data_IF_488025808613
#
_entry.id   IF_488025808613
#
_cell.length_a   1.000
_cell.length_b   1.000
_cell.length_c   1.000
_cell.angle_alpha   90.00
_cell.angle_beta   90.00
_cell.angle_gamma   90.00
#
_symmetry.space_group_name_H-M   'P 1'
#
loop_
_entity.id
_entity.type
_entity.pdbx_description
1 polymer ?
#
# COMPACT_ATOMS: atom_id res chain seq x y z
N UNK A 1 -4.52 21.30 8.99
CA UNK A 1 -3.38 19.74 9.41
C UNK A 1 -3.49 19.35 7.91
N UNK A 2 -2.24 18.39 7.34
CA UNK A 2 -2.55 18.13 6.40
C UNK A 2 -1.71 16.31 6.08
N UNK A 3 -2.77 15.59 6.37
CA UNK A 3 -2.42 14.06 5.77
C UNK A 3 -2.23 14.07 4.46
N UNK A 4 -1.09 12.88 4.27
CA UNK A 4 -0.88 12.83 2.80
C UNK A 4 -0.83 11.47 3.22
N UNK A 5 -1.59 10.34 1.84
CA UNK A 5 -2.05 8.80 2.23
C UNK A 5 -1.18 8.69 0.81
N UNK A 6 0.07 8.11 1.04
CA UNK A 6 0.36 7.02 -0.08
C UNK A 6 -0.35 6.05 -0.91
N UNK A 7 -0.17 5.79 -1.96
CA UNK A 7 -0.81 4.61 -2.91
C UNK A 7 -0.08 4.08 -3.72
N UNK A 8 -0.36 2.68 -3.48
CA UNK A 8 0.20 2.31 -5.18
C UNK A 8 -0.76 1.69 -6.41
N UNK A 9 -0.52 1.96 -7.39
CA UNK A 9 -0.96 1.09 -8.45
C UNK A 9 -0.62 -0.25 -8.58
N UNK A 10 -1.43 -1.47 -8.49
CA UNK A 10 -0.36 -3.08 -8.95
C UNK A 10 -1.69 -3.73 -9.79
N UNK A 11 -1.06 -4.48 -10.94
CA UNK A 11 -2.00 -4.95 -11.49
C UNK A 11 -2.91 -6.05 -10.72
N UNK A 12 -4.21 -6.31 -11.02
CA UNK A 12 -5.65 -7.33 -10.37
C UNK A 12 -4.67 -8.74 -10.43
N UNK A 13 -4.71 -9.16 -9.75
CA UNK A 13 -4.26 -10.66 -9.59
C UNK A 13 -4.70 -11.77 -10.14
N UNK A 14 -6.14 -11.56 -10.52
CA UNK A 14 -6.79 -12.77 -11.04
C UNK A 14 -6.89 -12.27 -12.29
N UNK A 15 -6.43 -11.39 -13.18
CA UNK A 15 -6.02 -11.11 -14.41
C UNK A 15 -4.50 -11.34 -14.72
N UNK A 16 -3.48 -12.08 -14.20
CA UNK A 16 -2.36 -12.14 -13.59
C UNK A 16 -2.38 -13.73 -14.89
N UNK A 17 -1.59 -14.27 -15.69
CA UNK A 17 -1.37 -15.10 -16.34
C UNK A 17 0.61 -15.59 -15.56
N UNK A 18 0.56 -17.02 -16.18
CA UNK A 18 1.97 -17.63 -16.03
C UNK A 18 1.94 -17.73 -17.29
N UNK A 19 3.25 -17.64 -17.97
CA UNK A 19 3.94 -18.41 -19.19
C UNK A 19 4.61 -19.74 -18.46
N UNK A 20 4.74 -20.48 -20.30
CA UNK A 20 5.30 -21.59 -19.66
C UNK A 20 7.04 -21.96 -18.98
N UNK A 21 7.23 -20.79 -19.07
CA UNK A 21 8.36 -20.08 -18.43
C UNK A 21 8.82 -20.00 -16.91
N UNK A 22 7.66 -19.67 -16.59
CA UNK A 22 7.47 -19.41 -15.49
C UNK A 22 6.85 -17.52 -14.73
N UNK A 23 7.20 -16.82 -15.76
CA UNK A 23 7.45 -15.55 -16.15
C UNK A 23 5.88 -14.89 -16.06
N UNK A 24 5.41 -14.16 -15.21
CA UNK A 24 4.51 -13.52 -14.86
C UNK A 24 4.05 -12.49 -16.52
N UNK A 25 2.66 -12.93 -16.73
CA UNK A 25 2.19 -11.86 -17.84
C UNK A 25 1.36 -11.00 -17.43
N UNK A 26 1.64 -9.63 -17.02
CA UNK A 26 0.83 -8.98 -16.98
C UNK A 26 -0.66 -7.81 -18.00
N UNK A 27 -0.11 -8.38 -19.46
CA UNK A 27 -0.84 -7.40 -20.44
C UNK A 27 -2.28 -7.14 -20.51
N UNK A 28 -2.97 -8.13 -19.55
CA UNK A 28 -4.62 -8.19 -19.49
C UNK A 28 -4.74 -7.29 -18.13
N UNK A 29 -4.47 -7.76 -17.37
CA UNK A 29 -4.03 -7.43 -15.59
C UNK A 29 -4.74 -5.81 -15.82
N UNK A 30 -5.82 -5.12 -15.22
CA UNK A 30 -5.80 -4.01 -14.71
C UNK A 30 -5.56 -3.31 -13.58
N UNK A 31 -4.85 -2.07 -13.54
CA UNK A 31 -4.36 -1.61 -12.42
C UNK A 31 -5.26 -1.05 -11.27
N UNK A 32 -5.13 -1.58 -10.46
CA UNK A 32 -5.95 -0.98 -8.84
C UNK A 32 -5.18 -0.94 -7.61
N UNK A 33 -5.85 0.20 -6.85
CA UNK A 33 -5.01 0.51 -5.60
C UNK A 33 -4.78 -0.86 -4.88
N UNK A 34 -3.16 -0.79 -4.18
CA UNK A 34 -3.09 -2.03 -3.43
C UNK A 34 -4.13 -2.20 -2.06
N UNK A 35 -4.25 -3.60 -1.39
CA UNK A 35 -5.29 -3.29 -0.24
C UNK A 35 -4.76 -2.79 0.48
N UNK A 36 -3.47 -2.71 0.87
CA UNK A 36 -2.88 -1.41 1.80
C UNK A 36 -2.57 -0.50 2.32
N UNK A 37 -2.96 0.00 1.17
CA UNK A 37 -3.00 1.59 0.71
C UNK A 37 -4.44 2.07 0.73
N UNK A 38 -5.38 1.16 0.58
CA UNK A 38 -6.93 1.41 0.71
C UNK A 38 -7.14 1.46 2.04
N UNK A 39 -6.26 0.43 3.39
CA UNK A 39 -6.51 1.02 4.71
C UNK A 39 -5.82 3.01 5.04
N UNK A 40 -4.85 2.71 4.48
CA UNK A 40 -4.25 3.75 4.61
C UNK A 40 -4.61 5.48 4.47
N UNK A 41 -5.79 5.25 2.84
CA UNK A 41 -6.75 6.61 2.69
C UNK A 41 -7.84 5.99 3.93
N UNK A 42 -8.52 4.84 3.61
CA UNK A 42 -9.13 5.15 5.11
C UNK A 42 -8.91 5.73 6.24
N UNK A 43 -7.75 5.11 6.82
CA UNK A 43 -7.53 5.78 7.98
C UNK A 43 -7.35 7.04 8.16
N UNK A 44 -6.86 7.80 6.63
CA UNK A 44 -6.94 9.09 6.85
C UNK A 44 -8.51 9.76 6.72
N UNK A 45 -9.12 8.99 5.64
CA UNK A 45 -10.49 9.61 5.92
C UNK A 45 -11.59 9.41 7.65
N UNK A 46 -11.22 8.75 8.08
CA UNK A 46 -11.45 8.74 9.50
C UNK A 46 -11.02 9.80 10.22
N UNK A 47 -9.88 10.10 10.26
CA UNK A 47 -8.96 11.15 10.68
C UNK A 47 -10.13 12.26 10.80
N UNK A 48 -9.93 12.33 9.41
CA UNK A 48 -10.67 13.69 8.83
C UNK A 48 -12.35 14.07 8.91
N UNK A 49 -13.03 13.04 9.09
CA UNK A 49 -14.51 12.42 9.94
C UNK A 49 -14.68 13.24 11.60
N UNK A 50 -13.53 12.98 12.09
CA UNK A 50 -13.53 13.47 13.14
C UNK A 50 -13.01 14.83 13.28
N UNK A 51 -12.15 15.55 12.42
CA UNK A 51 -12.00 16.86 12.45
C UNK A 51 -11.72 17.58 10.85
N UNK A 52 -12.68 17.92 10.69
CA UNK A 52 -12.75 18.55 9.59
C UNK A 52 -12.05 19.95 8.78
N UNK A 53 -11.27 20.44 9.35
CA UNK A 53 -10.11 20.61 9.06
C UNK A 53 -8.71 20.37 8.33
N UNK A 54 -8.93 19.21 8.79
CA UNK A 54 -8.25 18.14 8.09
C UNK A 54 -8.14 18.24 5.97
N UNK A 55 -7.02 18.31 5.52
CA UNK A 55 -6.68 18.22 4.23
C UNK A 55 -6.17 16.87 3.80
N UNK A 56 -6.53 16.33 2.86
CA UNK A 56 -6.14 14.95 2.88
C UNK A 56 -5.43 15.03 1.59
N UNK A 57 -4.75 14.27 1.09
CA UNK A 57 -3.87 14.65 -0.13
C UNK A 57 -3.38 13.13 -0.37
N UNK A 58 -4.21 12.54 -1.77
CA UNK A 58 -3.60 11.36 -2.12
C UNK A 58 -2.42 11.30 -2.91
N UNK A 59 -1.29 10.70 -2.57
CA UNK A 59 -0.11 10.81 -3.48
C UNK A 59 0.58 9.59 -4.10
N UNK A 60 0.82 9.34 -5.38
CA UNK A 60 1.44 7.99 -5.82
C UNK A 60 2.43 8.72 -6.54
N UNK A 61 3.48 7.93 -6.61
CA UNK A 61 4.69 7.82 -7.69
C UNK A 61 4.79 6.38 -8.77
N UNK A 62 4.88 6.79 -9.66
CA UNK A 62 5.02 4.98 -11.16
C UNK A 62 5.12 5.74 -11.71
N UNK A 63 4.72 4.29 -12.69
CA UNK A 63 4.29 4.78 -14.41
C UNK A 63 3.25 5.48 -14.96
N UNK A 64 3.12 4.78 -16.10
CA UNK A 64 1.74 5.86 -17.22
C UNK A 64 0.71 5.13 -16.07
N UNK A 65 0.57 3.99 -15.72
CA UNK A 65 -0.44 3.97 -15.12
C UNK A 65 -1.59 5.00 -14.17
N UNK A 66 -0.83 5.94 -13.66
CA UNK A 66 -1.16 6.85 -12.73
C UNK A 66 -1.72 8.19 -13.32
N UNK A 67 -1.58 8.00 -14.77
CA UNK A 67 -1.84 9.12 -16.35
C UNK A 67 -3.62 8.47 -16.54
N UNK A 68 -4.36 7.27 -15.47
CA UNK A 68 -5.38 7.05 -16.33
C UNK A 68 -6.50 7.78 -15.35
N UNK A 69 -7.24 8.25 -16.15
CA UNK A 69 -8.41 8.98 -15.62
C UNK A 69 -9.63 8.19 -14.62
N UNK A 70 -9.76 6.80 -14.71
CA UNK A 70 -10.62 5.70 -14.22
C UNK A 70 -9.74 5.79 -13.24
N UNK A 71 -8.11 4.78 -12.54
CA UNK A 71 -7.90 5.03 -11.39
C UNK A 71 -8.06 6.48 -10.58
N UNK A 72 -7.62 7.27 -11.37
CA UNK A 72 -7.22 8.80 -10.78
C UNK A 72 -8.98 9.35 -10.17
N UNK A 73 -10.05 8.93 -10.65
CA UNK A 73 -11.10 8.92 -10.04
C UNK A 73 -11.68 7.80 -9.00
N UNK A 74 -11.12 6.74 -8.89
CA UNK A 74 -11.77 5.71 -7.89
C UNK A 74 -10.64 6.22 -6.88
N UNK A 75 -9.39 6.50 -6.83
CA UNK A 75 -8.34 7.19 -5.63
C UNK A 75 -9.63 8.29 -4.81
N UNK A 76 -9.81 9.54 -5.70
CA UNK A 76 -10.80 10.64 -5.64
C UNK A 76 -11.87 10.56 -4.76
N UNK A 77 -12.81 9.16 -5.44
CA UNK A 77 -13.83 9.46 -4.56
C UNK A 77 -14.28 8.40 -3.60
N UNK A 78 -13.00 8.00 -3.03
CA UNK A 78 -12.06 7.28 -1.20
C UNK A 78 -11.86 8.41 -0.01
N UNK A 79 -12.22 9.56 -0.17
CA UNK A 79 -12.33 10.24 0.72
C UNK A 79 -10.96 11.37 0.21
N UNK A 80 -9.87 11.94 -0.07
CA UNK A 80 -8.75 12.45 -0.13
C UNK A 80 -9.80 13.64 -0.99
N UNK A 81 -9.25 15.17 -0.57
CA UNK A 81 -9.53 16.59 -1.66
C UNK A 81 -9.05 16.53 -2.59
N UNK A 82 -7.58 15.92 -2.79
CA UNK A 82 -6.74 16.13 -3.86
C UNK A 82 -6.19 15.32 -4.41
N UNK A 83 -5.37 14.95 -5.52
CA UNK A 83 -4.65 13.80 -5.80
C UNK A 83 -3.22 14.52 -6.81
N UNK A 84 -1.76 14.08 -5.69
CA UNK A 84 -0.50 14.59 -6.41
C UNK A 84 0.17 13.47 -7.14
N UNK A 85 -0.18 13.29 -8.33
CA UNK A 85 1.41 12.04 -8.82
C UNK A 85 2.61 12.70 -9.84
N UNK A 86 3.43 11.69 -9.37
CA UNK A 86 4.68 11.59 -10.73
C UNK A 86 4.51 10.80 -11.19
N UNK A 87 4.66 10.64 -12.21
CA UNK A 87 4.51 10.31 -13.54
C UNK A 87 5.44 10.12 -14.56
N UNK A 88 6.13 8.86 -14.88
CA UNK A 88 7.16 8.93 -16.35
C UNK A 88 6.92 7.35 -16.57
N UNK A 89 7.15 7.08 -17.60
CA UNK A 89 7.59 5.48 -18.06
C UNK A 89 9.02 4.75 -17.73
N UNK A 90 9.90 5.66 -17.49
CA UNK A 90 10.43 5.20 -16.50
C UNK A 90 10.60 4.53 -14.85
N UNK A 91 9.64 4.87 -14.42
CA UNK A 91 9.15 5.15 -13.11
C UNK A 91 8.98 3.81 -13.01
N UNK A 92 8.41 2.52 -14.38
CA UNK A 92 7.08 1.49 -13.74
C UNK A 92 7.77 0.52 -12.81
N UNK A 93 9.68 0.02 -12.94
CA UNK A 93 10.63 -0.85 -12.21
C UNK A 93 10.89 0.04 -10.68
N UNK A 94 10.69 1.05 -10.61
CA UNK A 94 11.28 1.74 -9.29
C UNK A 94 11.33 0.88 -8.03
N UNK A 95 12.50 0.29 -7.27
CA UNK A 95 12.43 -0.21 -6.31
C UNK A 95 12.12 0.84 -5.00
N UNK A 96 12.02 0.12 -3.56
CA UNK A 96 11.39 1.01 -2.88
C UNK A 96 11.89 2.11 -2.24
N UNK A 97 13.90 2.13 -2.55
CA UNK A 97 14.42 2.81 -2.04
C UNK A 97 14.47 4.40 -2.97
N UNK A 98 14.24 3.99 -3.95
CA UNK A 98 14.24 5.15 -5.39
C UNK A 98 12.22 5.69 -5.43
N UNK A 99 11.19 5.13 -5.10
CA UNK A 99 10.24 5.08 -4.95
C UNK A 99 9.95 6.12 -3.64
N UNK A 100 10.77 5.83 -2.73
CA UNK A 100 10.97 6.60 -1.51
C UNK A 100 11.62 8.05 -1.41
N UNK A 101 12.57 7.93 -2.56
CA UNK A 101 13.61 9.28 -2.58
C UNK A 101 12.59 10.47 -3.15
N UNK A 102 11.79 9.67 -4.45
CA UNK A 102 10.86 10.72 -5.00
C UNK A 102 10.07 10.96 -4.58
N UNK A 103 9.18 10.14 -3.58
CA UNK A 103 7.80 10.61 -2.79
C UNK A 103 8.72 11.80 -1.46
N UNK A 104 9.98 11.02 -0.98
CA UNK A 104 10.49 12.59 -0.26
C UNK A 104 10.28 13.85 -0.85
N UNK A 105 10.97 14.12 -2.19
CA UNK A 105 10.95 15.26 -2.68
C UNK A 105 9.82 16.03 -3.39
N UNK A 106 8.65 14.81 -3.47
CA UNK A 106 6.78 15.22 -3.75
C UNK A 106 6.10 16.24 -2.81
N UNK A 107 6.80 15.03 -1.31
CA UNK A 107 6.37 15.79 -0.43
C UNK A 107 7.02 16.91 0.30
N UNK A 108 7.96 17.12 0.23
CA UNK A 108 9.00 18.65 0.45
C UNK A 108 7.98 19.37 -0.19
N UNK A 109 7.76 19.56 -1.60
CA UNK A 109 7.15 20.26 -2.33
C UNK A 109 5.33 20.56 -1.58
N UNK A 110 4.89 19.66 -1.28
CA UNK A 110 2.96 19.23 -1.31
C UNK A 110 3.79 20.33 0.05
N UNK A 111 4.49 19.77 1.16
CA UNK A 111 4.32 19.72 3.03
C UNK A 111 3.24 19.16 3.30
N UNK A 112 3.26 18.73 4.76
CA UNK A 112 2.14 17.27 5.11
C UNK A 112 2.59 17.81 7.06
N UNK A 113 2.00 16.99 7.56
CA UNK A 113 1.44 17.02 9.24
C UNK A 113 1.87 15.62 9.73
N UNK A 114 1.10 14.83 8.58
CA UNK A 114 1.40 13.51 8.75
C UNK A 114 1.04 12.60 7.35
N UNK A 115 2.00 11.48 7.00
CA UNK A 115 1.76 10.68 6.16
C UNK A 115 1.26 9.29 6.53
N UNK A 116 0.52 9.00 5.96
CA UNK A 116 0.07 7.23 6.03
C UNK A 116 0.25 6.85 4.76
N UNK A 117 1.32 5.53 4.73
CA UNK A 117 1.51 4.38 3.81
C UNK A 117 0.67 3.11 3.98
N UNK A 118 0.28 2.18 3.35
CA UNK A 118 0.20 1.03 3.56
C UNK A 118 1.06 0.37 4.09
N UNK A 119 1.39 -1.09 4.55
CA UNK A 119 2.38 -1.61 5.62
C UNK A 119 3.63 -2.27 4.31
N UNK A 120 2.54 -2.63 3.69
CA UNK A 120 3.49 -2.83 2.22
C UNK A 120 2.45 -2.74 0.78
N UNK A 121 2.61 -3.68 -0.22
CA UNK A 121 2.24 -3.45 -0.91
C UNK A 121 1.42 -4.72 -1.63
N UNK A 122 0.59 -5.32 -2.05
CA UNK A 122 -0.13 -6.57 -2.24
C UNK A 122 0.76 -7.52 -3.55
N UNK A 123 1.51 -6.55 -4.18
CA UNK A 123 2.20 -7.02 -5.27
C UNK A 123 3.77 -7.81 -4.62
N UNK A 124 4.52 -7.31 -3.92
CA UNK A 124 5.91 -7.12 -3.65
C UNK A 124 6.08 -7.19 -2.38
N UNK A 125 5.22 -6.74 -1.17
CA UNK A 125 5.18 -6.91 0.09
C UNK A 125 6.45 -6.59 0.27
N UNK A 126 7.12 -5.67 0.06
CA UNK A 126 8.67 -5.23 0.94
C UNK A 126 8.56 -4.71 1.93
N UNK A 127 7.85 -3.76 2.35
CA UNK A 127 7.90 -3.03 3.86
C UNK A 127 8.40 -2.30 4.02
N UNK A 128 9.07 -1.56 3.11
CA UNK A 128 10.13 -0.57 2.75
C UNK A 128 9.46 1.04 3.07
N UNK A 129 8.91 1.05 1.78
CA UNK A 129 8.98 2.76 1.48
C UNK A 129 8.67 3.26 2.49
N UNK A 130 7.12 3.21 3.74
CA UNK A 130 7.38 4.24 4.35
C UNK A 130 8.40 4.56 5.47
N UNK A 131 9.36 2.97 5.91
CA UNK A 131 10.01 3.41 6.95
C UNK A 131 11.35 4.28 6.17
N UNK A 132 11.77 3.86 5.02
CA UNK A 132 12.84 4.89 4.06
C UNK A 132 12.19 6.61 3.48
N UNK A 133 10.69 6.50 3.09
CA UNK A 133 10.15 7.98 3.55
C UNK A 133 10.68 8.67 4.90
N UNK A 134 10.00 7.98 5.60
CA UNK A 134 10.52 8.59 7.23
C UNK A 134 11.84 9.44 6.82
N UNK A 135 13.10 8.37 6.89
CA UNK A 135 14.17 8.52 6.79
C UNK A 135 14.58 9.43 6.17
N UNK A 136 14.18 9.75 4.73
CA UNK A 136 14.55 10.63 3.64
C UNK A 136 13.59 11.82 3.85
N UNK A 137 12.79 12.09 4.78
CA UNK A 137 12.50 13.45 5.48
C UNK A 137 13.14 13.82 6.73
N UNK A 138 14.09 13.16 7.46
CA UNK A 138 14.44 12.98 8.76
C UNK A 138 13.29 12.98 9.61
N UNK A 139 12.05 12.38 9.54
CA UNK A 139 11.05 12.46 10.30
C UNK A 139 11.03 11.23 11.38
N UNK A 140 10.01 10.78 12.09
CA UNK A 140 9.71 9.48 12.95
C UNK A 140 8.87 8.79 11.99
N UNK A 141 9.32 7.45 11.70
CA UNK A 141 8.47 6.56 10.72
C UNK A 141 8.58 5.33 11.69
N UNK A 142 7.45 5.07 11.91
CA UNK A 142 6.69 3.44 12.37
C UNK A 142 5.82 2.91 11.46
N UNK A 143 6.29 1.37 11.40
CA UNK A 143 5.42 0.41 10.78
C UNK A 143 4.62 -0.34 11.64
N UNK A 144 3.35 -1.30 10.95
CA UNK A 144 2.59 -1.87 11.75
C UNK A 144 1.89 -1.62 12.53
N UNK A 145 1.15 -0.39 12.04
CA UNK A 145 0.58 0.24 12.95
C UNK A 145 -1.18 0.07 13.03
N UNK A 146 -1.59 -0.51 13.66
CA UNK A 146 -3.09 -1.53 13.82
C UNK A 146 -3.75 -0.48 14.33
N UNK A 147 -3.56 0.41 15.26
CA UNK A 147 -4.57 1.58 15.87
C UNK A 147 -4.24 2.94 16.07
N UNK A 148 -5.00 4.32 15.13
CA UNK A 148 -4.88 5.44 15.53
C UNK A 148 -5.39 5.38 16.56
N UNK A 149 -5.67 6.12 17.80
CA UNK A 149 -5.61 6.20 18.86
C UNK A 149 -6.31 7.98 19.01
N UNK A 150 -5.56 8.87 19.35
CA UNK A 150 -5.60 10.41 18.65
C UNK A 150 -4.50 11.08 17.89
N UNK A 151 -5.17 12.76 17.57
CA UNK A 151 -4.24 12.86 16.86
C UNK A 151 -4.13 14.45 17.40
N UNK A 152 -3.57 14.98 17.82
CA UNK A 152 -3.42 16.67 18.08
C UNK A 152 -2.33 17.46 17.23
N UNK A 153 -2.38 18.51 17.10
CA UNK A 153 -1.71 19.39 16.71
C UNK A 153 -0.08 19.35 16.53
N UNK A 154 0.37 18.42 17.34
CA UNK A 154 1.89 18.05 17.71
C UNK A 154 2.38 16.71 17.86
N UNK A 155 1.10 15.75 18.12
CA UNK A 155 1.46 14.59 18.51
C UNK A 155 0.30 13.36 17.77
N UNK A 156 0.39 12.43 17.30
CA UNK A 156 -0.24 11.00 16.72
C UNK A 156 -0.17 10.15 17.83
N UNK A 157 -1.20 9.31 18.53
CA UNK A 157 -0.74 8.28 19.71
C UNK A 157 -1.84 7.44 18.80
N UNK A 158 -0.53 5.69 18.69
CA UNK A 158 -1.17 4.79 18.01
C UNK A 158 -0.67 3.80 18.66
N UNK A 159 -1.59 2.63 18.09
CA UNK A 159 -1.17 0.88 18.48
C UNK A 159 -0.43 0.43 17.36
N UNK A 160 0.98 -0.42 17.73
CA UNK A 160 0.94 -1.13 16.82
C UNK A 160 1.12 -2.49 16.99
N UNK A 161 1.26 -3.67 15.93
CA UNK A 161 0.71 -4.90 16.35
C UNK A 161 2.33 -5.39 16.31
N UNK A 162 2.86 -5.99 17.00
CA UNK A 162 4.06 -6.73 16.91
C UNK A 162 4.05 -8.15 17.20
N UNK A 163 5.43 -9.03 17.16
CA UNK A 163 4.71 -10.99 16.93
C UNK A 163 3.92 -11.33 18.67
N UNK A 164 4.32 -10.62 19.51
CA UNK A 164 3.80 -11.46 20.98
C UNK A 164 2.76 -10.08 21.79
N UNK A 165 3.52 -8.77 21.31
CA UNK A 165 2.59 -7.92 21.81
C UNK A 165 2.12 -6.74 21.43
N UNK A 166 1.62 -5.71 21.90
CA UNK A 166 0.99 -4.64 21.42
C UNK A 166 1.23 -3.19 21.63
N UNK A 167 2.41 -2.54 20.84
CA UNK A 167 2.84 -1.24 21.57
C UNK A 167 1.57 -0.18 21.63
N UNK A 168 1.73 0.96 22.78
CA UNK A 168 0.96 1.77 22.92
C UNK A 168 2.23 2.91 22.35
N UNK A 169 2.50 3.88 21.41
CA UNK A 169 3.04 4.50 21.07
C UNK A 169 2.38 6.61 20.66
N UNK A 170 3.06 7.21 21.30
CA UNK A 170 2.46 8.91 21.17
C UNK A 170 4.71 9.30 20.44
N UNK A 171 3.60 9.72 18.98
CA UNK A 171 4.55 10.24 17.94
C UNK A 171 4.60 11.80 17.52
N UNK A 172 6.27 12.43 18.30
CA UNK A 172 5.71 13.82 17.42
C UNK A 172 5.36 14.01 15.90
N UNK A 173 4.80 15.31 16.01
CA UNK A 173 4.77 15.64 14.28
C UNK A 173 5.87 16.60 13.91
N UNK A 174 5.99 16.20 12.68
CA UNK A 174 5.52 15.38 11.69
C UNK A 174 5.58 13.91 11.61
N UNK A 175 5.27 13.35 10.76
CA UNK A 175 5.56 11.89 10.93
C UNK A 175 4.86 10.72 9.93
N UNK A 176 5.18 9.89 9.28
CA UNK A 176 5.14 8.45 8.58
C UNK A 176 4.93 7.44 9.21
N UNK A 177 3.56 6.74 9.04
CA UNK A 177 3.10 6.11 9.72
C UNK A 177 2.89 5.00 8.60
N UNK A 178 2.94 3.70 8.75
CA UNK A 178 2.73 2.27 7.72
C UNK A 178 1.91 1.60 8.50
N UNK A 179 0.52 1.45 8.06
CA UNK A 179 -0.43 1.00 8.85
C UNK A 179 -0.96 -0.06 8.05
N UNK A 180 -1.43 -1.23 9.45
CA UNK A 180 -1.66 -3.14 8.58
C UNK A 180 -3.05 -2.77 8.20
N UNK A 181 -3.45 -4.26 7.48
CA UNK A 181 -4.81 -4.10 6.69
C UNK A 181 -6.01 -4.16 8.09
N UNK A 182 -4.92 -4.39 9.47
CA UNK A 182 -6.25 -5.09 10.86
C UNK A 182 -6.76 -3.35 11.32
N UNK A 183 -6.42 -1.99 10.73
CA UNK A 183 -6.43 -0.61 11.37
C UNK A 183 -7.88 -0.30 10.93
N UNK A 184 -8.90 -1.05 9.58
CA UNK A 184 -9.94 -0.66 9.51
C UNK A 184 -10.53 -1.12 8.06
N UNK A 185 -11.77 -1.34 7.87
CA UNK A 185 -11.97 -1.85 6.63
C UNK A 185 -12.65 -0.62 5.30
N UNK A 186 -11.58 -0.61 4.67
CA UNK A 186 -11.93 0.77 3.40
C UNK A 186 -13.43 0.18 3.00
N UNK A 187 -14.21 1.28 3.04
CA UNK A 187 -15.53 1.45 2.47
C UNK A 187 -15.21 1.36 0.93
N UNK A 188 -16.26 1.16 0.45
CA UNK A 188 -16.81 0.88 -1.13
C UNK A 188 -17.16 2.44 -1.50
N UNK A 189 -16.87 3.58 -2.36
CA UNK A 189 -17.62 4.61 -2.59
C UNK A 189 -19.03 4.70 -2.85
N UNK A 190 -19.62 5.72 -2.22
CA UNK A 190 -21.13 6.12 -2.59
C UNK A 190 -20.98 6.69 -3.99
N UNK A 191 -22.09 6.55 -4.57
CA UNK A 191 -22.58 7.01 -6.22
C UNK A 191 -22.04 8.64 -6.01
N UNK A 192 -22.58 9.41 -5.10
CA UNK A 192 -22.69 10.88 -4.73
C UNK A 192 -20.92 10.72 -4.68
N UNK A 193 -19.94 10.14 -3.58
CA UNK A 193 -18.35 10.45 -4.13
C UNK A 193 -18.23 9.99 -5.34
N UNK A 194 -18.27 9.28 -5.81
CA UNK A 194 -17.70 8.99 -7.79
C UNK A 194 -17.69 9.87 -8.21
N UNK A 195 -19.13 10.60 -8.50
CA UNK A 195 -19.49 11.73 -8.93
C UNK A 195 -18.78 12.88 -8.68
N UNK A 196 -18.78 13.48 -7.55
CA UNK A 196 -17.84 14.23 -6.67
C UNK A 196 -16.29 14.42 -6.93
N UNK A 197 -16.03 13.07 -7.53
CA UNK A 197 -13.87 12.71 -7.65
C UNK A 197 -13.82 13.65 -8.29
N UNK A 198 -14.70 13.46 -9.60
CA UNK A 198 -14.55 14.40 -11.13
C UNK A 198 -13.77 16.12 -10.73
N UNK A 199 -14.48 16.48 -9.89
CA UNK A 199 -14.28 17.84 -9.50
C UNK A 199 -13.28 18.49 -8.67
N UNK A 200 -12.38 17.34 -8.01
CA UNK A 200 -11.46 17.52 -7.15
C UNK A 200 -9.99 17.37 -7.86
N UNK A 201 -9.12 18.59 -7.53
CA UNK A 201 -8.32 18.43 -8.05
C UNK A 201 -6.84 17.61 -8.41
N UNK A 202 -6.32 17.57 -9.19
CA UNK A 202 -5.20 16.57 -9.56
C UNK A 202 -4.06 17.45 -10.50
N UNK A 203 -2.97 17.16 -9.41
CA UNK A 203 -1.48 17.80 -9.74
C UNK A 203 -1.10 16.35 -10.05
N UNK A 204 -0.52 17.15 -11.43
CA UNK A 204 0.67 15.71 -11.87
C UNK A 204 2.01 16.24 -12.55
N UNK A 205 3.09 15.53 -12.10
CA UNK A 205 4.40 16.23 -11.86
C UNK A 205 5.26 14.95 -12.93
N UNK A 206 6.08 15.73 -13.30
CA UNK A 206 7.26 14.53 -14.19
C UNK A 206 8.58 14.52 -13.17
N UNK A 207 9.51 13.56 -12.99
CA UNK A 207 10.50 13.98 -12.10
C UNK A 207 11.66 14.75 -12.23
N UNK A 208 11.48 15.58 -13.22
CA UNK A 208 12.04 16.88 -13.49
C UNK A 208 11.61 18.25 -12.71
N UNK A 209 10.11 17.96 -12.52
CA UNK A 209 9.37 18.57 -11.71
C UNK A 209 9.90 18.43 -9.92
N UNK A 210 10.66 18.14 -9.83
CA UNK A 210 11.25 17.39 -8.39
C UNK A 210 12.65 18.04 -8.07
N UNK A 211 13.57 18.90 -9.46
CA UNK A 211 14.89 18.47 -8.98
C UNK A 211 15.29 18.05 -8.16
N UNK A 212 15.14 16.62 -8.89
CA UNK A 212 15.83 15.52 -7.95
C UNK A 212 16.94 15.68 -9.43
N UNK A 213 18.13 14.90 -8.55
CA UNK A 213 19.50 14.24 -9.77
C UNK A 213 19.10 12.88 -9.47
N UNK A 214 19.81 12.18 -10.51
CA UNK A 214 19.70 10.75 -10.70
C UNK A 214 19.65 9.86 -9.60
N UNK A 215 18.67 9.18 -9.11
CA UNK A 215 18.52 8.38 -8.01
C UNK A 215 19.18 6.69 -7.94
N UNK A 216 20.20 6.68 -7.82
CA UNK A 216 20.97 5.51 -8.27
C UNK A 216 20.47 4.29 -7.60
N UNK A 217 20.79 3.03 -8.48
CA UNK A 217 19.76 1.81 -7.80
C UNK A 217 21.29 0.79 -6.86
N UNK A 218 20.43 0.94 -6.02
CA UNK A 218 21.18 0.37 -4.49
C UNK A 218 20.77 -1.47 -4.65
N UNK A 219 20.15 -1.47 -5.60
CA UNK A 219 20.04 -3.12 -5.83
C UNK A 219 19.29 -3.34 -7.37
N UNK A 220 19.00 -4.34 -7.70
CA UNK A 220 18.94 -5.08 -8.42
C UNK A 220 17.65 -6.00 -8.50
N UNK A 221 16.49 -6.40 -9.46
CA UNK A 221 15.77 -7.04 -9.39
C UNK A 221 16.15 -7.94 -10.41
N UNK A 222 16.66 -9.42 -9.94
CA UNK A 222 16.82 -10.16 -11.02
C UNK A 222 15.82 -11.27 -12.00
N UNK A 223 14.46 -11.25 -10.98
CA UNK A 223 14.07 -12.01 -11.59
C UNK A 223 12.09 -11.90 -10.96
N UNK A 224 11.07 -12.05 -11.44
CA UNK A 224 9.86 -12.45 -10.48
C UNK A 224 9.02 -13.40 -11.48
N UNK A 225 9.32 -14.70 -10.75
CA UNK A 225 8.15 -15.71 -11.29
C UNK A 225 7.38 -16.63 -10.55
N UNK A 226 6.33 -17.09 -10.98
CA UNK A 226 5.65 -18.08 -10.23
C UNK A 226 6.22 -18.86 -9.83
N UNK A 227 5.33 -19.20 -8.42
CA UNK A 227 5.99 -20.12 -7.43
C UNK A 227 6.06 -21.34 -8.05
N UNK A 228 6.72 -22.69 -8.28
CA UNK A 228 6.54 -24.08 -8.54
C UNK A 228 5.44 -24.58 -8.11
N UNK A 229 3.84 -24.58 -8.59
CA UNK A 229 3.33 -25.62 -7.99
C UNK A 229 3.16 -27.13 -7.47
N UNK A 230 3.84 -27.36 -6.80
CA UNK A 230 3.83 -28.88 -5.91
C UNK A 230 2.37 -29.71 -6.61
N UNK A 231 2.74 -30.81 -6.66
CA UNK A 231 1.33 -32.17 -6.90
C UNK A 231 0.97 -32.13 -6.01
N UNK A 232 -0.12 -31.85 -5.99
CA UNK A 232 -1.04 -32.04 -4.37
C UNK A 232 -1.15 -33.78 -4.65
N UNK A 233 -0.98 -34.36 -3.71
CA UNK A 233 -1.23 -35.98 -3.34
C UNK A 233 -2.72 -36.11 -4.08
N UNK A 234 -3.40 -35.73 -4.09
CA UNK A 234 -5.21 -36.00 -3.92
C UNK A 234 -5.44 -36.69 -3.46
N UNK A 235 -4.93 -37.23 -1.96
CA UNK A 235 -5.48 -38.12 -1.38
C UNK A 235 -6.75 -37.86 -0.51
N UNK A 236 -7.92 -38.57 -1.33
CA UNK A 236 -8.98 -38.07 -0.40
C UNK A 236 -9.97 -39.58 -0.05
N UNK A 237 -10.10 -38.82 1.43
CA UNK A 237 -10.35 -40.22 2.44
C UNK A 237 -11.74 -39.72 2.84
N UNK A 238 -12.54 -40.84 2.24
CA UNK A 238 -14.06 -40.31 2.04
C UNK A 238 -15.05 -41.30 3.22
N UNK A 239 -15.77 -40.54 4.03
CA UNK A 239 -16.39 -41.37 5.62
C UNK A 239 -15.57 -40.23 7.04
N UNK A 240 -16.73 -41.17 8.16
CA UNK A 240 -16.12 -40.85 9.21
C UNK A 240 -15.95 -42.06 9.97
N UNK A 241 -16.02 -42.85 9.48
CA UNK A 241 -15.38 -44.32 10.57
C UNK A 241 -13.92 -44.11 11.05
N UNK A 242 -14.04 -44.54 12.58
CA UNK A 242 -12.62 -44.72 13.08
C UNK A 242 -11.10 -45.08 12.07
N UNK A 243 -11.56 -45.85 11.40
CA UNK A 243 -10.42 -46.26 10.58
C UNK A 243 -9.73 -45.38 9.16
N UNK A 244 -10.65 -44.50 9.36
CA UNK A 244 -10.64 -43.49 7.95
C UNK A 244 -9.91 -42.70 8.75
N UNK A 245 -10.53 -41.58 10.08
CA UNK A 245 -10.26 -40.84 11.04
C UNK A 245 -8.43 -41.43 11.21
N UNK A 246 -8.43 -42.59 11.26
CA UNK A 246 -6.65 -42.59 11.55
C UNK A 246 -6.26 -42.76 10.29
N UNK A 247 -6.40 -43.30 9.44
CA UNK A 247 -5.47 -42.76 7.66
C UNK A 247 -5.28 -41.44 7.93
N UNK A 248 -6.58 -40.87 7.85
CA UNK A 248 -6.39 -39.14 7.65
C UNK A 248 -5.06 -38.98 8.81
N UNK A 249 -5.45 -39.07 10.40
CA UNK A 249 -4.31 -38.44 10.94
C UNK A 249 -2.79 -39.23 10.53
N UNK A 250 -2.51 -40.10 10.22
CA UNK A 250 -1.56 -40.79 9.40
C UNK A 250 -0.70 -39.91 8.90
N UNK A 251 -1.52 -39.47 7.53
CA UNK A 251 -1.23 -38.96 6.16
C UNK A 251 -0.77 -37.34 6.70
N UNK A 252 -1.79 -36.73 7.64
CA UNK A 252 -1.55 -35.21 8.63
C UNK A 252 -0.01 -35.30 8.92
N UNK A 253 -0.12 -36.72 9.67
CA UNK A 253 1.35 -36.32 10.73
C UNK A 253 2.33 -36.45 9.61
N UNK A 254 2.52 -37.32 8.64
CA UNK A 254 3.79 -37.12 7.22
C UNK A 254 4.16 -35.92 6.80
N UNK A 255 2.97 -35.26 7.08
CA UNK A 255 3.42 -33.25 6.23
C UNK A 255 3.67 -32.35 7.31
N UNK A 256 3.10 -32.94 8.55
CA UNK A 256 3.39 -31.98 10.10
C UNK A 256 4.92 -32.06 10.47
N UNK A 257 5.39 -33.66 10.53
CA UNK A 257 6.66 -33.57 10.66
C UNK A 257 7.53 -33.27 9.90
#
# INVERSE_FOLDING_TARGET
MKIIACYKLIPEEQDITVNGDGSLNLSKADAKISQFDLNAIEAATALKQQNSDIQIIAMSVGGEALANAKGRKDVLSRGPDELVVVSDAGLEKMLPHQTATMLAAAVKKTGFDVILCGDGSADLYAQQVGLLLGEALGVAAINGVSRILSLSETSIQIERTLEDEVETLTIPLPAVLSVSTDINTPQIPSMKAILGAAKKPVTAWQPADLELGEIAPYTTLLSVQAPQQKARGRIIIEGDSDEQISEFAEHLRKVIS
#
